data_IF_494451413619
#
_entry.id   IF_494451413619
#
_cell.length_a   1.000
_cell.length_b   1.000
_cell.length_c   1.000
_cell.angle_alpha   90.00
_cell.angle_beta   90.00
_cell.angle_gamma   90.00
#
_symmetry.space_group_name_H-M   'P 1'
#
loop_
_entity.id
_entity.type
_entity.pdbx_description
1 polymer ?
#
# COMPACT_ATOMS: atom_id res chain seq x y z
N UNK A 1 -2.52 12.75 1.55
CA UNK A 1 -3.14 11.64 2.10
C UNK A 1 -4.03 11.73 3.55
N UNK A 2 -2.73 12.05 4.25
CA UNK A 2 -2.73 12.34 6.22
C UNK A 2 -4.12 13.07 6.52
N UNK A 3 -4.65 14.29 5.60
CA UNK A 3 -5.74 15.25 6.38
C UNK A 3 -7.08 14.84 4.96
N UNK A 4 -7.08 13.59 4.69
CA UNK A 4 -8.31 12.91 4.14
C UNK A 4 -8.91 11.89 5.48
N UNK A 5 -10.24 13.16 5.87
CA UNK A 5 -11.07 12.46 6.26
C UNK A 5 -12.28 11.48 6.08
N UNK A 6 -12.93 11.86 4.68
CA UNK A 6 -13.71 10.96 4.32
C UNK A 6 -13.11 9.64 3.73
N UNK A 7 -13.25 8.23 4.48
CA UNK A 7 -12.83 7.29 4.40
C UNK A 7 -13.77 6.28 3.86
N UNK A 8 -14.94 6.78 3.44
CA UNK A 8 -16.55 5.74 3.05
C UNK A 8 -16.29 5.32 1.55
N UNK A 9 -16.65 4.60 1.02
CA UNK A 9 -16.55 3.93 -0.33
C UNK A 9 -17.69 4.58 -0.96
N UNK A 10 -19.21 3.41 -0.98
CA UNK A 10 -20.23 4.05 -1.40
C UNK A 10 -21.02 3.96 0.02
N UNK A 11 -22.08 5.42 -0.73
CA UNK A 11 -22.74 6.16 0.45
C UNK A 11 -24.37 6.20 -0.10
N UNK A 12 -24.72 5.18 0.15
CA UNK A 12 -26.49 4.59 0.24
C UNK A 12 -27.22 6.07 0.20
N UNK A 13 -26.74 6.48 1.54
CA UNK A 13 -27.86 8.14 2.03
C UNK A 13 -28.41 9.20 0.79
N UNK A 14 -29.30 9.43 0.32
CA UNK A 14 -29.43 10.59 -0.87
C UNK A 14 -28.73 9.96 -1.68
N UNK A 15 -28.62 8.93 -2.06
CA UNK A 15 -28.38 8.28 -3.75
C UNK A 15 -27.19 8.95 -3.90
N UNK A 16 -26.52 9.27 -2.94
CA UNK A 16 -24.95 10.17 -3.06
C UNK A 16 -23.84 8.84 -3.78
N UNK A 17 -23.59 8.34 -3.58
CA UNK A 17 -22.56 6.99 -4.76
C UNK A 17 -21.17 6.93 -3.70
N UNK A 18 -20.59 7.11 -4.84
CA UNK A 18 -19.14 6.88 -4.34
C UNK A 18 -18.52 8.25 -3.58
N UNK A 19 -18.14 8.14 -2.46
CA UNK A 19 -16.92 8.95 -2.26
C UNK A 19 -15.69 8.35 -2.63
N UNK A 20 -15.13 7.07 -2.05
CA UNK A 20 -13.83 6.71 -2.80
C UNK A 20 -12.56 7.21 -2.58
N UNK A 21 -12.46 8.16 -1.88
CA UNK A 21 -11.44 9.59 -1.94
C UNK A 21 -10.33 8.74 -1.87
N UNK A 22 -9.94 7.49 -1.11
CA UNK A 22 -8.51 6.31 -0.73
C UNK A 22 -8.37 5.95 -2.43
N UNK A 23 -9.83 5.36 -2.88
CA UNK A 23 -9.50 4.45 -3.83
C UNK A 23 -8.75 5.92 -5.41
N UNK A 24 -9.48 7.08 -5.52
CA UNK A 24 -8.88 7.43 -6.13
C UNK A 24 -7.42 8.37 -6.05
N UNK A 25 -7.82 8.44 -4.85
CA UNK A 25 -5.81 8.91 -4.32
C UNK A 25 -5.12 7.43 -4.81
N UNK A 26 -5.33 6.53 -5.05
CA UNK A 26 -4.23 5.56 -5.09
C UNK A 26 -4.03 5.86 -6.60
N UNK A 27 -4.98 6.18 -7.50
CA UNK A 27 -4.90 6.15 -8.88
C UNK A 27 -4.37 7.34 -9.91
N UNK A 28 -4.11 8.60 -8.33
CA UNK A 28 -3.62 9.82 -8.73
C UNK A 28 -1.95 9.53 -8.56
N UNK A 29 -1.68 8.56 -7.18
CA UNK A 29 -0.31 8.44 -7.13
C UNK A 29 0.25 7.97 -8.07
N UNK A 30 -0.59 6.52 -8.98
CA UNK A 30 -0.06 5.92 -9.66
C UNK A 30 0.47 6.35 -10.93
N UNK A 31 -0.73 7.58 -11.53
CA UNK A 31 -0.01 8.37 -12.52
C UNK A 31 0.78 9.47 -12.15
N UNK A 32 1.16 9.93 -10.85
CA UNK A 32 2.08 11.13 -10.22
C UNK A 32 3.44 9.94 -10.15
N UNK A 33 3.38 8.84 -9.68
CA UNK A 33 5.28 8.04 -9.71
C UNK A 33 5.68 7.60 -10.87
N UNK A 34 4.97 7.87 -11.87
CA UNK A 34 5.14 7.67 -12.95
C UNK A 34 5.53 9.03 -14.14
N UNK A 35 5.84 10.40 -13.37
CA UNK A 35 6.40 11.95 -13.84
C UNK A 35 7.60 11.83 -14.03
N UNK A 36 8.21 11.92 -14.52
CA UNK A 36 9.38 11.95 -14.97
C UNK A 36 10.35 13.15 -14.19
N UNK A 37 10.01 14.08 -13.67
CA UNK A 37 10.32 15.11 -12.79
C UNK A 37 9.81 14.71 -11.05
N UNK A 38 9.78 13.10 -10.71
CA UNK A 38 10.00 12.94 -9.48
C UNK A 38 11.16 12.39 -9.59
N UNK A 39 12.02 12.14 -8.55
CA UNK A 39 12.90 11.83 -8.08
C UNK A 39 12.61 10.95 -6.91
N UNK A 40 13.82 10.05 -6.73
CA UNK A 40 13.98 8.70 -5.11
C UNK A 40 13.24 9.62 -4.44
N UNK A 41 13.68 10.54 -3.61
CA UNK A 41 13.22 11.17 -2.88
C UNK A 41 11.23 11.38 -2.65
N UNK A 42 10.57 12.08 -3.87
CA UNK A 42 9.20 11.71 -4.58
C UNK A 42 8.89 10.85 -3.80
N UNK A 43 9.08 9.59 -4.63
CA UNK A 43 9.02 8.19 -4.97
C UNK A 43 9.00 7.59 -3.40
N UNK A 44 9.98 7.61 -2.56
CA UNK A 44 9.70 7.37 -1.40
C UNK A 44 8.95 7.95 -0.38
N UNK A 45 8.46 9.28 -0.72
CA UNK A 45 7.54 10.22 -0.04
C UNK A 45 5.66 9.33 -0.28
N UNK A 46 5.86 9.00 -1.70
CA UNK A 46 4.72 8.50 -2.13
C UNK A 46 4.56 7.15 -1.22
N UNK A 47 5.86 5.76 -0.97
CA UNK A 47 5.35 4.63 -0.47
C UNK A 47 5.40 4.81 1.17
N UNK A 48 5.79 6.13 1.75
CA UNK A 48 5.39 6.86 3.17
C UNK A 48 4.06 7.00 3.02
N UNK A 49 3.53 7.54 2.33
CA UNK A 49 2.08 7.91 2.39
C UNK A 49 1.31 6.70 2.28
N UNK A 50 1.13 5.92 1.12
CA UNK A 50 0.87 4.82 1.08
C UNK A 50 0.86 3.90 2.20
N UNK A 51 1.82 3.56 3.00
CA UNK A 51 2.16 2.41 4.13
C UNK A 51 1.14 3.95 5.20
N UNK A 52 1.09 5.29 5.55
CA UNK A 52 0.48 5.53 6.41
C UNK A 52 -0.84 5.54 6.08
N UNK A 53 -1.36 5.62 5.11
CA UNK A 53 -2.78 5.53 4.95
C UNK A 53 -3.39 3.97 4.86
N UNK A 54 -2.96 2.67 4.73
CA UNK A 54 -2.85 2.05 4.82
C UNK A 54 -3.17 1.02 6.21
N UNK A 55 -1.67 1.60 7.29
CA UNK A 55 -1.74 1.64 8.54
C UNK A 55 -2.83 2.47 9.30
N UNK A 56 -4.20 3.73 8.76
CA UNK A 56 -5.05 3.86 9.34
C UNK A 56 -5.63 3.37 10.03
N UNK A 57 -5.72 3.63 11.42
CA UNK A 57 -6.93 2.67 11.92
C UNK A 57 -8.16 3.15 12.69
N UNK A 58 -8.29 4.01 11.46
CA UNK A 58 -10.35 4.26 11.58
C UNK A 58 -10.92 3.64 11.17
N UNK A 59 -11.31 3.17 9.75
CA UNK A 59 -11.81 2.22 9.20
C UNK A 59 -11.02 0.69 8.60
N UNK A 60 -11.90 -0.47 8.44
CA UNK A 60 -11.66 -1.03 7.58
C UNK A 60 -11.57 -1.00 5.69
N UNK A 61 -10.86 -0.93 4.92
CA UNK A 61 -11.29 -0.82 3.29
C UNK A 61 -11.96 -1.84 2.91
N UNK A 62 -12.91 -2.20 2.18
CA UNK A 62 -13.53 -2.73 1.40
C UNK A 62 -14.09 -2.92 0.00
N UNK A 63 -13.39 -2.29 -0.52
CA UNK A 63 -13.65 -1.69 -2.17
C UNK A 63 -12.60 -1.64 -2.85
N UNK A 64 -11.59 -2.63 -2.72
CA UNK A 64 -10.52 -3.17 -3.26
C UNK A 64 -9.40 -1.97 -3.23
N UNK A 65 -9.66 -1.03 -2.39
CA UNK A 65 -8.54 -0.13 -1.99
C UNK A 65 -7.03 -0.25 -1.74
N UNK A 66 -6.86 -1.93 -1.33
CA UNK A 66 -5.71 -2.64 -0.77
C UNK A 66 -4.99 -2.90 -2.05
N UNK A 67 -5.66 -3.65 -2.86
CA UNK A 67 -5.58 -3.83 -4.69
C UNK A 67 -5.22 -2.69 -5.39
N UNK A 68 -5.81 -1.54 -5.22
CA UNK A 68 -5.52 0.02 -6.08
C UNK A 68 -4.90 0.57 -5.36
N UNK A 69 -4.08 -0.02 -4.72
CA UNK A 69 -2.90 0.67 -3.40
C UNK A 69 -1.33 0.47 -3.80
N UNK A 70 -1.85 -0.80 -4.59
CA UNK A 70 -0.71 -1.53 -4.89
C UNK A 70 0.15 -1.08 -6.34
N UNK A 71 -0.82 -0.52 -7.08
CA UNK A 71 -0.47 -0.16 -8.22
C UNK A 71 0.67 0.88 -8.30
N UNK A 72 0.40 2.31 -7.18
CA UNK A 72 1.52 3.22 -7.52
C UNK A 72 2.81 2.51 -6.69
N UNK A 73 2.68 1.73 -5.87
CA UNK A 73 4.06 1.04 -5.50
C UNK A 73 4.75 0.24 -6.43
N UNK A 74 4.11 -0.13 -7.56
CA UNK A 74 4.88 -1.15 -8.44
C UNK A 74 5.39 0.07 -9.46
N UNK A 75 4.16 1.27 -9.61
CA UNK A 75 4.79 2.45 -10.39
C UNK A 75 6.24 2.86 -10.17
N UNK A 76 6.31 3.34 -8.52
CA UNK A 76 7.48 4.12 -8.00
C UNK A 76 8.84 2.79 -8.15
N UNK A 77 8.26 1.68 -8.05
CA UNK A 77 9.41 0.49 -7.97
C UNK A 77 9.65 0.47 -10.00
N UNK A 78 9.14 0.39 -10.80
CA UNK A 78 9.45 0.56 -12.34
C UNK A 78 10.27 1.82 -12.47
N UNK A 79 10.26 2.75 -11.75
CA UNK A 79 11.08 3.72 -11.88
C UNK A 79 12.56 3.38 -11.91
N UNK A 80 13.09 2.18 -10.73
CA UNK A 80 14.49 2.03 -10.77
C UNK A 80 15.33 2.95 -10.13
N UNK A 81 14.64 3.61 -9.47
CA UNK A 81 14.92 5.22 -8.77
C UNK A 81 15.62 4.63 -7.32
N UNK A 82 15.05 3.43 -6.68
CA UNK A 82 14.91 2.98 -5.67
C UNK A 82 16.14 2.12 -4.89
N UNK A 83 16.83 2.12 -3.95
CA UNK A 83 17.53 1.21 -3.52
C UNK A 83 17.17 -0.01 -2.75
N UNK A 84 17.63 -0.87 -2.88
CA UNK A 84 16.82 -2.23 -1.88
C UNK A 84 16.80 -2.21 -0.64
N UNK A 85 17.94 -1.25 0.29
CA UNK A 85 17.75 -1.15 1.70
C UNK A 85 16.04 -0.49 1.54
N UNK A 86 16.21 0.99 0.72
CA UNK A 86 14.81 1.71 1.29
C UNK A 86 13.65 0.74 1.27
N UNK A 87 13.66 -0.03 -0.14
CA UNK A 87 12.02 -0.62 -0.31
C UNK A 87 12.29 -1.72 1.34
N UNK A 88 13.37 -2.38 1.54
CA UNK A 88 13.22 -2.88 2.46
C UNK A 88 12.88 -1.98 4.08
N UNK A 89 13.36 -1.27 3.53
CA UNK A 89 13.23 -0.67 5.22
C UNK A 89 11.26 0.35 5.00
N UNK A 90 11.01 0.07 3.81
CA UNK A 90 9.85 0.65 4.09
C UNK A 90 8.93 -0.26 4.25
N UNK A 91 9.10 -1.98 3.69
CA UNK A 91 8.39 -2.82 3.93
C UNK A 91 7.82 -3.07 5.38
N UNK A 92 9.42 -2.99 6.21
CA UNK A 92 9.70 -3.24 7.16
C UNK A 92 8.59 -2.83 7.99
N UNK A 93 8.34 -1.22 8.38
CA UNK A 93 7.65 -0.37 8.71
C UNK A 93 6.19 -0.76 9.07
N UNK A 94 5.53 -2.18 8.32
CA UNK A 94 4.62 -2.18 8.30
C UNK A 94 4.26 -3.46 9.51
N UNK A 95 5.48 -4.57 9.82
CA UNK A 95 4.95 -4.95 10.92
C UNK A 95 4.53 -4.25 12.59
N UNK A 96 5.58 -3.27 13.11
CA UNK A 96 5.19 -2.49 13.86
C UNK A 96 3.57 -2.13 13.99
N UNK A 97 3.09 -1.96 12.91
CA UNK A 97 1.56 -1.31 12.79
C UNK A 97 0.75 -2.67 13.36
N UNK A 98 1.53 -3.75 13.02
CA UNK A 98 0.35 -5.19 13.52
C UNK A 98 0.54 -5.24 15.21
N UNK A 99 1.57 -4.82 15.70
CA UNK A 99 1.92 -5.22 17.13
C UNK A 99 0.97 -4.75 18.22
N UNK A 100 0.07 -3.93 18.02
CA UNK A 100 -0.35 -3.57 18.73
C UNK A 100 -0.72 -2.32 19.43
N UNK A 101 -0.37 -1.14 19.55
CA UNK A 101 -0.38 -0.22 20.29
C UNK A 101 -1.33 0.58 20.40
N UNK A 102 -2.64 0.28 19.31
CA UNK A 102 -4.04 1.39 18.94
C UNK A 102 -4.96 0.48 20.02
N UNK A 103 -5.96 1.42 20.10
CA UNK A 103 -7.09 0.39 21.35
C UNK A 103 -8.12 -0.17 20.63
N UNK A 104 -9.02 -1.08 20.70
CA UNK A 104 -9.72 -2.00 20.61
C UNK A 104 -11.28 -0.81 19.92
N UNK A 105 -11.82 -1.11 18.78
CA UNK A 105 -11.48 -1.53 17.51
C UNK A 105 -10.23 -1.55 16.35
N UNK A 106 -10.34 -0.81 17.07
CA UNK A 106 -8.59 0.21 16.04
C UNK A 106 -7.60 -0.58 15.39
N UNK A 107 -7.48 -1.10 16.08
CA UNK A 107 -5.80 -2.35 16.40
C UNK A 107 -6.26 -3.34 15.26
N UNK A 108 -7.69 -4.08 14.83
CA UNK A 108 -7.92 -4.76 14.19
C UNK A 108 -8.13 -4.10 12.77
N UNK A 109 -8.93 -3.05 12.65
CA UNK A 109 -8.88 -2.34 11.65
C UNK A 109 -7.44 -2.00 10.81
N UNK A 110 -6.55 -1.24 11.63
CA UNK A 110 -5.30 -1.45 11.11
C UNK A 110 -4.56 -2.95 10.76
N UNK A 111 -4.74 -3.88 11.57
CA UNK A 111 -3.72 -5.04 10.91
C UNK A 111 -4.99 -5.74 9.91
N UNK A 112 -5.96 -5.58 9.85
CA UNK A 112 -6.80 -6.05 8.87
C UNK A 112 -6.38 -5.56 7.25
N UNK A 113 -6.18 -4.22 7.42
CA UNK A 113 -5.73 -3.32 6.22
C UNK A 113 -4.74 -3.72 5.93
N UNK A 114 -3.80 -3.91 6.53
CA UNK A 114 -2.18 -4.19 6.50
C UNK A 114 -1.79 -5.27 5.66
N UNK A 115 -2.95 -6.56 6.29
CA UNK A 115 -2.65 -7.93 5.76
C UNK A 115 -3.57 -8.07 4.92
N UNK A 116 -4.77 -7.54 4.32
CA UNK A 116 -4.99 -7.77 2.89
C UNK A 116 -4.29 -6.63 1.93
N UNK A 117 -3.47 -5.59 2.03
CA UNK A 117 -2.35 -4.52 1.60
C UNK A 117 -1.55 -5.76 0.85
N UNK A 118 -0.67 -6.30 2.12
CA UNK A 118 0.55 -6.92 1.97
C UNK A 118 0.01 -8.15 1.17
N UNK A 119 -1.46 -8.83 1.30
CA UNK A 119 -1.75 -10.04 0.30
C UNK A 119 -1.34 -9.90 -1.08
N UNK A 120 -2.39 -8.42 -1.62
CA UNK A 120 -2.39 -8.31 -2.76
C UNK A 120 -0.77 -7.98 -3.56
N UNK A 121 0.15 -6.74 -2.62
CA UNK A 121 1.48 -6.92 -2.95
C UNK A 121 2.28 -8.37 -3.34
N UNK A 122 1.86 -8.63 -2.35
CA UNK A 122 2.49 -10.36 -2.75
C UNK A 122 1.77 -11.11 -3.76
N UNK A 123 0.52 -11.57 -4.37
CA UNK A 123 0.58 -11.62 -5.17
C UNK A 123 0.32 -11.21 -7.02
N UNK A 124 0.39 -9.68 -6.84
CA UNK A 124 0.63 -8.69 -7.57
C UNK A 124 2.52 -8.99 -8.30
N UNK A 125 3.22 -8.54 -7.07
CA UNK A 125 4.54 -9.03 -7.49
C UNK A 125 5.17 -10.20 -8.16
N UNK A 126 4.04 -11.62 -8.31
CA UNK A 126 3.87 -12.55 -8.83
C UNK A 126 3.39 -12.85 -10.30
N UNK A 127 2.69 -11.72 -10.83
CA UNK A 127 2.33 -11.61 -12.17
C UNK A 127 3.12 -11.10 -13.57
N UNK A 128 3.19 -11.91 -14.14
CA UNK A 128 4.21 -11.57 -15.41
C UNK A 128 4.18 -10.15 -15.46
N UNK A 129 3.20 -9.34 -15.69
CA UNK A 129 3.35 -7.91 -15.88
C UNK A 129 4.35 -7.10 -14.91
N UNK A 130 4.63 -7.51 -14.17
CA UNK A 130 4.95 -7.01 -13.11
C UNK A 130 6.63 -7.18 -13.09
N UNK A 131 6.75 -8.20 -13.08
CA UNK A 131 8.18 -9.04 -13.72
C UNK A 131 8.75 -8.36 -14.84
N UNK A 132 7.83 -7.85 -15.70
CA UNK A 132 8.62 -7.24 -16.91
C UNK A 132 8.92 -6.08 -16.70
N UNK A 133 7.72 -5.55 -15.89
CA UNK A 133 7.94 -3.83 -15.22
C UNK A 133 9.25 -3.81 -14.62
N UNK A 134 9.28 -4.67 -13.61
CA UNK A 134 10.40 -4.15 -12.44
C UNK A 134 11.52 -4.74 -12.71
N UNK A 135 11.72 -6.00 -13.43
CA UNK A 135 12.92 -7.12 -13.95
C UNK A 135 12.52 -8.02 -12.35
N UNK A 136 12.92 -9.63 -13.22
CA UNK A 136 12.89 -10.73 -12.42
C UNK A 136 13.65 -10.80 -11.04
N UNK A 137 14.96 -10.11 -10.72
CA UNK A 137 15.39 -10.51 -9.77
C UNK A 137 14.76 -9.33 -8.55
N UNK A 138 14.23 -8.16 -8.83
CA UNK A 138 13.19 -6.75 -8.02
C UNK A 138 12.12 -7.72 -7.74
N UNK A 139 11.13 -8.50 -8.98
CA UNK A 139 10.00 -9.18 -8.16
C UNK A 139 10.03 -10.04 -7.80
N UNK A 140 11.21 -11.08 -7.55
CA UNK A 140 11.54 -12.16 -6.40
C UNK A 140 11.75 -11.73 -5.02
N UNK A 141 12.74 -10.77 -5.09
CA UNK A 141 13.11 -9.60 -4.20
C UNK A 141 11.95 -9.46 -3.77
N UNK A 142 11.24 -8.36 -4.08
CA UNK A 142 9.88 -7.76 -3.53
C UNK A 142 9.10 -8.93 -2.92
N UNK A 143 8.72 -10.34 -3.52
CA UNK A 143 7.80 -11.09 -3.18
C UNK A 143 8.50 -11.69 -1.43
N UNK A 144 9.84 -11.84 -1.73
CA UNK A 144 10.49 -12.18 -0.55
C UNK A 144 10.52 -11.72 0.52
N UNK A 145 10.32 -10.51 0.80
CA UNK A 145 10.68 -9.39 1.76
C UNK A 145 8.82 -9.32 2.01
N UNK A 146 8.18 -9.27 1.29
CA UNK A 146 6.43 -9.13 1.58
C UNK A 146 6.23 -10.44 2.03
N UNK A 147 6.52 -11.73 1.57
CA UNK A 147 6.24 -13.24 2.35
C UNK A 147 6.86 -12.92 4.08
N UNK A 148 8.16 -11.79 4.28
CA UNK A 148 8.65 -12.40 5.45
C UNK A 148 7.94 -11.27 6.51
N UNK A 149 7.70 -10.28 5.88
CA UNK A 149 6.62 -9.37 6.86
C UNK A 149 5.74 -10.07 7.45
N UNK A 150 4.70 -10.83 6.03
CA UNK A 150 3.41 -11.49 6.05
C UNK A 150 3.58 -12.44 7.37
N UNK A 151 4.55 -13.03 7.37
CA UNK A 151 5.12 -14.40 8.83
C UNK A 151 4.98 -13.76 9.62
N UNK A 152 5.84 -12.59 10.31
CA UNK A 152 6.01 -11.78 11.44
C UNK A 152 4.73 -11.42 11.82
N UNK A 153 3.52 -10.57 10.99
CA UNK A 153 2.26 -10.36 11.29
C UNK A 153 1.21 -11.35 11.61
N UNK A 154 1.61 -12.88 10.89
CA UNK A 154 1.08 -13.70 10.91
C UNK A 154 0.24 -14.23 12.60
N UNK A 155 1.09 -14.14 13.65
CA UNK A 155 0.48 -14.38 14.73
C UNK A 155 -0.77 -12.88 15.32
N UNK A 156 -1.02 -12.04 14.85
CA UNK A 156 -1.92 -11.50 15.22
C UNK A 156 -3.14 -11.60 13.43
#
# INVERSE_FOLDING_TARGET
MAQEQDLRGYVTEDDKGWAHAVAHTADCLDELAQCPELNAADLLDILHAIRAKIGAPLTVYVYEEDERMVYPVLACLQRKLLREAEVKAWLAGFAPLCQGTEPFPDVYRQALNVKLFLRSLYFRARKPETVEAIGEKSAHALRKLVDEVLREIARF
#
